data_IF_166300436982
#
_entry.id   IF_166300436982
#
_cell.length_a   1.000
_cell.length_b   1.000
_cell.length_c   1.000
_cell.angle_alpha   90.00
_cell.angle_beta   90.00
_cell.angle_gamma   90.00
#
_symmetry.space_group_name_H-M   'P 1'
#
loop_
_entity.id
_entity.type
_entity.pdbx_description
1 polymer ?
#
# COMPACT_ATOMS: atom_id res chain seq x y z
N UNK A 1 12.12 -0.33 18.76
CA UNK A 1 10.98 -1.43 18.18
C UNK A 1 11.21 -2.75 18.25
N UNK A 2 12.38 -2.95 18.05
CA UNK A 2 13.57 -4.55 18.17
C UNK A 2 12.97 -5.76 19.76
N UNK A 3 12.84 -5.12 20.74
CA UNK A 3 12.46 -6.11 21.49
C UNK A 3 10.92 -6.50 21.22
N UNK A 4 10.23 -5.91 20.88
CA UNK A 4 8.66 -6.07 20.54
C UNK A 4 8.77 -7.54 19.42
N UNK A 5 9.46 -6.77 18.18
CA UNK A 5 10.02 -8.21 17.63
C UNK A 5 10.02 -9.49 17.88
N UNK A 6 11.11 -9.34 18.55
CA UNK A 6 12.18 -10.26 18.94
C UNK A 6 10.85 -11.07 20.12
N UNK A 7 10.01 -10.73 20.69
CA UNK A 7 9.14 -10.98 21.58
C UNK A 7 7.99 -11.38 20.17
N UNK A 8 7.61 -11.11 19.59
CA UNK A 8 6.43 -11.69 18.47
C UNK A 8 7.40 -12.97 18.00
N UNK A 9 8.37 -13.80 17.54
CA UNK A 9 8.93 -14.75 17.10
C UNK A 9 9.11 -15.52 17.95
N UNK A 10 7.80 -15.51 19.52
CA UNK A 10 8.15 -16.71 20.46
C UNK A 10 6.60 -16.88 20.82
N UNK A 11 5.88 -15.84 19.95
CA UNK A 11 4.13 -16.39 19.54
C UNK A 11 3.94 -17.61 18.58
N UNK A 12 3.20 -18.25 19.04
CA UNK A 12 2.51 -19.15 17.47
C UNK A 12 2.06 -17.86 16.33
N UNK A 13 2.57 -18.95 15.23
CA UNK A 13 2.00 -18.36 13.61
C UNK A 13 0.71 -17.03 13.53
N UNK A 14 -0.04 -18.00 14.26
CA UNK A 14 -1.73 -17.47 14.36
C UNK A 14 -1.52 -16.67 15.05
N UNK A 15 -1.07 -16.00 16.00
CA UNK A 15 -1.06 -15.32 17.00
C UNK A 15 -0.47 -13.90 16.53
N UNK A 16 1.03 -14.26 16.23
CA UNK A 16 1.81 -13.24 15.82
C UNK A 16 1.10 -12.65 14.41
N UNK A 17 0.39 -13.31 13.87
CA UNK A 17 -0.08 -12.61 12.45
C UNK A 17 -1.15 -11.62 13.08
N UNK A 18 -1.90 -11.96 13.57
CA UNK A 18 -3.08 -11.19 14.49
C UNK A 18 -2.35 -10.06 14.98
N UNK A 19 -1.65 -10.41 15.79
CA UNK A 19 -0.40 -9.20 16.39
C UNK A 19 -0.25 -8.02 15.53
N UNK A 20 0.69 -8.72 14.39
CA UNK A 20 0.96 -7.98 13.36
C UNK A 20 -0.32 -6.66 12.80
N UNK A 21 -1.16 -7.58 12.62
CA UNK A 21 -2.13 -6.53 11.79
C UNK A 21 -2.99 -5.49 13.19
N UNK A 22 -2.80 -6.18 14.58
CA UNK A 22 -3.33 -5.23 15.64
C UNK A 22 -2.45 -4.19 15.41
N UNK A 23 -1.59 -4.41 15.37
CA UNK A 23 -0.16 -3.32 15.87
C UNK A 23 0.40 -2.60 14.48
N UNK A 24 0.56 -2.68 13.39
CA UNK A 24 0.38 -1.89 12.20
C UNK A 24 -0.90 -1.38 12.18
N UNK A 25 -2.16 -1.60 12.40
CA UNK A 25 -2.90 -0.64 12.90
C UNK A 25 -3.11 0.47 13.52
N UNK A 26 -3.09 0.19 14.59
CA UNK A 26 -2.39 0.80 16.00
C UNK A 26 -1.43 2.23 15.08
N UNK A 27 -0.41 1.51 14.67
CA UNK A 27 0.92 2.57 14.27
C UNK A 27 0.34 3.10 13.50
N UNK A 28 -0.55 2.45 12.12
CA UNK A 28 -1.14 4.15 11.47
C UNK A 28 -1.87 4.32 11.77
N UNK A 29 -2.75 4.37 12.59
CA UNK A 29 -3.66 5.44 13.53
C UNK A 29 -3.03 6.43 14.15
N UNK A 30 -2.02 6.02 14.88
CA UNK A 30 -1.13 7.03 15.61
C UNK A 30 -0.25 7.85 14.43
N UNK A 31 0.59 7.62 13.39
CA UNK A 31 1.17 8.33 12.96
C UNK A 31 0.45 9.43 11.84
N UNK A 32 -1.07 8.70 11.58
CA UNK A 32 -2.07 9.76 10.87
C UNK A 32 -2.34 11.27 11.99
N UNK A 33 -2.73 10.80 13.37
CA UNK A 33 -3.50 11.48 13.55
C UNK A 33 -2.40 12.21 14.55
N UNK A 34 -1.35 12.19 14.64
CA UNK A 34 -0.35 12.38 15.64
C UNK A 34 1.24 11.99 15.30
N UNK A 35 0.91 12.97 14.50
CA UNK A 35 2.83 13.15 13.34
C UNK A 35 3.75 13.83 13.97
N UNK A 36 3.42 14.78 14.79
CA UNK A 36 4.63 15.26 16.00
C UNK A 36 5.12 14.12 16.65
N UNK A 37 4.10 12.69 17.40
CA UNK A 37 5.04 11.95 17.89
C UNK A 37 5.87 11.30 17.49
N UNK A 38 6.15 11.33 16.00
CA UNK A 38 7.42 11.09 14.77
C UNK A 38 7.50 8.94 15.63
N UNK A 39 6.25 8.79 15.46
CA UNK A 39 6.60 7.17 15.91
C UNK A 39 6.43 6.61 14.74
N UNK A 40 8.58 5.67 15.20
CA UNK A 40 8.96 4.46 13.90
C UNK A 40 7.45 3.54 13.33
N UNK A 41 7.98 3.15 12.23
CA UNK A 41 6.71 2.67 11.83
C UNK A 41 7.23 0.90 12.40
N UNK A 42 6.01 0.39 12.82
CA UNK A 42 6.17 -0.92 12.98
C UNK A 42 6.87 -2.21 12.08
N UNK A 43 7.64 -3.03 12.00
CA UNK A 43 7.93 -4.23 11.27
C UNK A 43 7.93 -3.44 9.99
N UNK A 44 8.46 -2.82 9.25
CA UNK A 44 9.13 -2.04 8.37
C UNK A 44 9.72 -2.65 7.65
N UNK A 45 10.18 -3.43 7.92
CA UNK A 45 11.21 -4.41 7.21
C UNK A 45 10.44 -6.18 6.53
N UNK A 46 9.61 -6.49 7.35
CA UNK A 46 8.09 -7.52 6.82
C UNK A 46 7.60 -6.92 6.09
N UNK A 47 7.07 -5.91 6.06
CA UNK A 47 5.95 -5.55 5.15
C UNK A 47 6.54 -5.30 3.99
N UNK A 48 7.59 -5.02 4.10
CA UNK A 48 8.83 -4.84 2.43
C UNK A 48 8.62 -6.12 2.35
N UNK A 49 9.30 -7.11 2.84
CA UNK A 49 9.10 -8.51 1.62
C UNK A 49 7.86 -8.80 1.81
N UNK A 50 6.98 -8.54 2.84
CA UNK A 50 5.57 -9.36 2.64
C UNK A 50 4.70 -8.74 1.19
N UNK A 51 5.26 -7.53 1.07
CA UNK A 51 4.33 -6.99 -0.48
C UNK A 51 4.83 -7.11 -1.56
N UNK A 52 6.67 -7.68 -1.85
CA UNK A 52 7.53 -7.75 -2.60
C UNK A 52 7.13 -9.31 -3.07
N UNK A 53 6.83 -9.41 -1.68
CA UNK A 53 6.60 -11.37 -2.46
C UNK A 53 4.93 -11.66 -2.54
N UNK A 54 4.15 -10.69 -2.13
CA UNK A 54 2.39 -10.73 -2.87
C UNK A 54 2.48 -10.73 -4.43
N UNK A 55 1.74 -11.61 -4.84
CA UNK A 55 0.91 -11.35 -6.13
C UNK A 55 0.28 -10.30 -6.46
N UNK A 56 0.41 -9.55 -7.14
CA UNK A 56 -0.69 -8.41 -7.27
C UNK A 56 -1.40 -8.32 -8.48
N UNK A 57 -1.78 -9.40 -8.72
CA UNK A 57 -2.76 -10.40 -9.72
C UNK A 57 -4.51 -9.27 -9.08
N UNK A 58 -4.83 -8.64 -10.51
CA UNK A 58 -6.04 -8.27 -10.47
C UNK A 58 -7.36 -9.45 -10.67
N UNK A 59 -8.09 -9.55 -9.48
CA UNK A 59 -9.57 -9.97 -9.52
C UNK A 59 -10.10 -9.76 -10.65
N UNK A 60 -11.39 -10.63 -11.43
CA UNK A 60 -12.32 -10.45 -12.04
C UNK A 60 -12.86 -8.75 -11.88
N UNK A 61 -13.46 -8.77 -11.27
CA UNK A 61 -13.99 -7.94 -10.75
C UNK A 61 -13.32 -6.20 -10.59
N UNK A 62 -11.87 -6.61 -10.05
CA UNK A 62 -10.79 -5.60 -10.29
C UNK A 62 -10.43 -4.91 -11.63
N UNK A 63 -10.55 -5.92 -12.35
CA UNK A 63 -10.37 -5.58 -13.47
C UNK A 63 -11.12 -4.78 -14.26
N UNK A 64 -12.69 -5.37 -13.95
CA UNK A 64 -13.56 -4.19 -14.51
C UNK A 64 -13.79 -3.36 -14.30
N UNK A 65 -13.68 -3.11 -12.64
CA UNK A 65 -13.42 -1.79 -12.29
C UNK A 65 -12.42 -1.12 -12.26
N UNK A 66 -10.99 -1.41 -12.92
CA UNK A 66 -9.90 -1.23 -13.78
C UNK A 66 -10.29 -0.29 -15.16
N UNK A 67 -10.83 -0.78 -15.99
CA UNK A 67 -11.03 -0.54 -17.03
C UNK A 67 -12.14 0.47 -17.09
N UNK A 68 -12.77 0.57 -16.11
CA UNK A 68 -14.16 2.14 -15.74
C UNK A 68 -13.15 2.64 -15.76
N UNK A 69 -12.49 2.86 -14.79
CA UNK A 69 -11.96 3.75 -14.45
C UNK A 69 -10.87 4.42 -14.91
N UNK A 70 -10.19 3.54 -16.06
CA UNK A 70 -9.53 4.25 -17.32
C UNK A 70 -10.08 4.79 -18.23
N UNK A 71 -11.60 4.52 -18.78
CA UNK A 71 -12.27 5.02 -19.32
C UNK A 71 -12.39 6.88 -18.56
N UNK A 72 -12.70 6.53 -17.47
CA UNK A 72 -13.14 7.96 -16.86
C UNK A 72 -11.98 8.94 -16.67
N UNK A 73 -11.01 8.76 -16.70
CA UNK A 73 -9.82 9.42 -16.73
C UNK A 73 -8.74 9.53 -17.85
N UNK A 74 -9.58 9.13 -19.10
CA UNK A 74 -9.29 8.77 -20.31
C UNK A 74 -7.67 8.37 -20.38
N UNK A 75 -7.04 6.89 -19.77
CA UNK A 75 -6.11 6.58 -20.02
C UNK A 75 -5.50 5.50 -19.33
N UNK A 76 -4.70 4.80 -19.43
CA UNK A 76 -4.16 4.04 -18.09
C UNK A 76 -3.00 4.77 -17.29
N UNK A 77 -2.40 5.75 -18.37
CA UNK A 77 -1.56 6.23 -17.67
C UNK A 77 -1.48 7.05 -16.40
N UNK A 78 -3.30 7.63 -16.14
CA UNK A 78 -3.39 8.48 -15.44
C UNK A 78 -3.90 7.38 -13.75
N UNK A 79 -3.59 5.22 -14.04
CA UNK A 79 -4.67 4.96 -12.83
C UNK A 79 -3.46 4.14 -11.88
N UNK A 80 -3.08 3.73 -11.33
CA UNK A 80 -2.40 2.74 -10.49
C UNK A 80 -3.05 1.91 -10.15
N UNK A 81 -2.32 0.36 -9.91
CA UNK A 81 -2.93 -0.60 -9.38
C UNK A 81 -2.16 -0.90 -8.20
N UNK A 82 -2.47 -1.40 -7.32
CA UNK A 82 -1.98 -1.94 -5.62
C UNK A 82 -0.69 -1.02 -4.74
N UNK A 83 -1.25 0.24 -5.06
CA UNK A 83 -0.21 1.52 -4.95
C UNK A 83 0.10 0.73 -3.25
N UNK A 84 1.00 0.97 -2.22
CA UNK A 84 0.98 1.01 -0.98
C UNK A 84 1.95 2.39 -0.42
N UNK A 85 0.49 2.85 0.22
CA UNK A 85 0.88 4.25 1.09
C UNK A 85 2.57 4.03 1.65
N UNK A 86 2.99 5.10 2.47
CA UNK A 86 4.55 5.03 3.20
C UNK A 86 3.95 4.24 4.42
N UNK A 87 2.98 3.96 5.30
CA UNK A 87 2.15 3.21 6.02
C UNK A 87 1.62 1.93 5.50
N UNK A 88 2.05 2.22 4.88
CA UNK A 88 2.30 0.40 4.62
C UNK A 88 0.07 -0.07 4.17
N UNK A 89 -0.84 1.15 4.07
CA UNK A 89 -1.77 0.86 3.67
C UNK A 89 -2.01 0.35 1.90
N UNK A 90 -2.73 -0.44 2.02
CA UNK A 90 -3.27 -1.08 0.43
C UNK A 90 -3.99 -0.64 -0.53
N UNK A 91 -4.01 0.58 -1.44
CA UNK A 91 -4.72 1.17 -1.94
C UNK A 91 -5.23 -0.09 -3.09
N UNK A 92 -6.42 -0.27 -3.44
CA UNK A 92 -6.67 -0.80 -4.92
C UNK A 92 -6.10 -0.36 -6.31
N UNK A 93 -6.84 0.73 -6.18
CA UNK A 93 -6.71 2.21 -7.27
C UNK A 93 -6.10 3.14 -7.13
N UNK A 94 -5.07 4.14 -7.45
CA UNK A 94 -4.92 5.61 -7.46
C UNK A 94 -4.86 5.96 -8.24
N UNK A 95 -5.86 7.47 -8.45
CA UNK A 95 -5.36 8.46 -9.20
C UNK A 95 -5.62 9.79 -8.45
N UNK A 96 -4.47 10.63 -8.89
CA UNK A 96 -4.22 11.89 -8.72
C UNK A 96 -4.66 12.91 -9.29
N UNK A 97 -5.78 14.06 -8.58
CA UNK A 97 -6.11 14.74 -9.28
C UNK A 97 -4.96 16.29 -9.39
N UNK A 98 -4.85 17.12 -9.70
CA UNK A 98 -4.67 18.36 -9.37
C UNK A 98 -5.43 19.68 -9.02
N UNK A 99 -4.96 20.78 -8.85
CA UNK A 99 -5.95 21.39 -8.17
C UNK A 99 -7.24 21.63 -9.08
N UNK A 100 -6.89 21.42 -10.38
CA UNK A 100 -7.93 22.19 -10.96
C UNK A 100 -8.77 20.64 -11.45
N UNK A 101 -8.44 20.09 -10.92
CA UNK A 101 -9.49 18.56 -11.06
C UNK A 101 -9.13 17.72 -12.00
N UNK A 102 -7.92 17.91 -12.74
CA UNK A 102 -7.49 16.97 -14.16
C UNK A 102 -6.83 16.17 -13.56
N UNK A 103 -6.86 14.83 -14.02
CA UNK A 103 -5.61 13.42 -13.77
C UNK A 103 -4.40 13.72 -14.23
N UNK A 104 -3.73 13.38 -13.59
CA UNK A 104 -2.30 13.60 -13.49
C UNK A 104 -1.50 12.13 -13.73
N UNK A 105 -0.47 12.73 -14.34
CA UNK A 105 0.12 11.21 -15.14
C UNK A 105 0.89 10.50 -13.57
N UNK A 106 0.74 9.36 -13.81
CA UNK A 106 1.55 8.65 -12.89
C UNK A 106 2.90 8.34 -12.74
N UNK A 107 3.25 8.73 -13.56
CA UNK A 107 5.09 9.19 -14.23
C UNK A 107 5.15 10.28 -12.83
N UNK A 108 4.48 11.17 -13.09
CA UNK A 108 4.59 12.75 -12.74
C UNK A 108 4.96 12.50 -10.94
N UNK A 109 4.62 11.68 -10.76
CA UNK A 109 4.09 11.30 -8.60
C UNK A 109 4.57 10.45 -8.11
N UNK A 110 5.10 9.21 -9.41
CA UNK A 110 5.60 7.71 -9.17
C UNK A 110 7.09 7.82 -8.61
N UNK A 111 7.30 7.58 -7.40
CA UNK A 111 8.27 6.81 -6.69
C UNK A 111 7.89 6.23 -5.46
N UNK A 112 6.69 5.42 -5.19
CA UNK A 112 6.29 4.60 -4.35
C UNK A 112 5.89 2.88 -4.84
N UNK A 113 5.84 2.61 -6.26
CA UNK A 113 5.84 1.35 -6.22
C UNK A 113 7.19 0.82 -6.27
N UNK A 114 7.01 -0.08 -5.61
CA UNK A 114 7.96 -1.33 -5.55
C UNK A 114 7.29 -2.33 -6.59
N UNK A 115 7.50 -2.50 -7.61
CA UNK A 115 7.30 -3.88 -8.42
C UNK A 115 6.27 -4.04 -9.37
N UNK A 116 5.31 -3.31 -9.63
CA UNK A 116 4.08 -3.39 -10.68
C UNK A 116 4.83 -2.55 -11.88
N UNK A 117 5.52 -2.90 -12.77
CA UNK A 117 5.51 -2.62 -14.53
C UNK A 117 4.50 -2.77 -15.01
N UNK A 118 3.56 -2.17 -15.43
CA UNK A 118 2.68 -2.39 -16.17
C UNK A 118 2.92 -3.01 -17.38
N UNK A 119 3.57 -3.50 -18.16
CA UNK A 119 4.54 -4.01 -19.16
C UNK A 119 4.34 -5.62 -19.06
N UNK A 120 4.18 -6.49 -17.65
CA UNK A 120 3.72 -7.82 -17.44
C UNK A 120 2.31 -8.00 -17.78
N UNK A 121 2.30 -9.10 -18.95
CA UNK A 121 0.76 -9.92 -19.57
C UNK A 121 -0.23 -8.50 -20.39
#
# INVERSE_FOLDING_TARGET
>A
MDRLDRQLLRCSESSRQQLRETLSALNRIVCLDFPEEAIPWFHQRYFQNHIASVSHRLQPLQREVLEVLVQLVSGVDYVRCHVYTPYYYHISFECVLDSDCRPVRCSNYGSVLWGCDPTLD
#
